data_IF_332272759184
#
_entry.id   IF_332272759184
#
_cell.length_a   1.000
_cell.length_b   1.000
_cell.length_c   1.000
_cell.angle_alpha   90.00
_cell.angle_beta   90.00
_cell.angle_gamma   90.00
#
_symmetry.space_group_name_H-M   'P 1'
#
loop_
_entity.id
_entity.type
_entity.pdbx_description
1 polymer ?
#
# COMPACT_ATOMS: atom_id res chain seq x y z
N UNK A 1 -3.03 -1.81 -7.39
CA UNK A 1 -2.99 -2.90 -5.95
C UNK A 1 -3.97 -3.84 -6.63
N UNK A 2 -3.03 -5.44 -6.56
CA UNK A 2 -3.65 -6.31 -6.88
C UNK A 2 -4.03 -7.63 -5.76
N UNK A 3 -4.92 -8.64 -5.85
CA UNK A 3 -4.63 -9.42 -5.15
C UNK A 3 -3.69 -10.56 -4.96
N UNK A 4 -2.81 -10.85 -4.71
CA UNK A 4 -1.64 -11.79 -5.07
C UNK A 4 -0.96 -12.64 -3.67
N UNK A 5 -0.79 -13.68 -4.34
CA UNK A 5 0.50 -14.64 -3.17
C UNK A 5 1.61 -14.05 -3.04
N UNK A 6 2.00 -14.00 -1.95
CA UNK A 6 3.67 -13.25 -1.45
C UNK A 6 4.58 -14.22 -1.68
N UNK A 7 5.39 -13.49 -2.59
CA UNK A 7 6.53 -14.11 -3.35
C UNK A 7 7.83 -14.11 -2.16
N UNK A 8 9.26 -14.88 -2.14
CA UNK A 8 10.00 -14.94 -1.60
C UNK A 8 10.98 -13.67 -1.30
N UNK A 9 10.40 -13.00 -2.79
CA UNK A 9 11.21 -11.34 -2.46
C UNK A 9 10.33 -10.31 -2.03
N UNK A 10 8.84 -10.16 -1.63
CA UNK A 10 8.10 -9.57 -0.95
C UNK A 10 8.67 -9.28 0.52
N UNK A 11 8.45 -7.83 0.97
CA UNK A 11 7.75 -7.82 2.25
C UNK A 11 6.53 -8.13 2.37
N UNK A 12 6.05 -8.97 3.60
CA UNK A 12 4.98 -8.54 4.38
C UNK A 12 4.74 -7.94 5.43
N UNK A 13 3.38 -7.02 5.65
CA UNK A 13 3.53 -6.14 6.98
C UNK A 13 1.96 -6.71 7.23
N UNK A 14 2.20 -7.39 8.54
CA UNK A 14 1.02 -7.63 9.12
C UNK A 14 0.31 -6.74 9.77
N UNK A 15 -0.69 -6.26 9.54
CA UNK A 15 -1.52 -5.38 10.36
C UNK A 15 -2.49 -6.26 10.92
N UNK A 16 -2.57 -7.54 11.26
CA UNK A 16 -3.48 -7.98 12.18
C UNK A 16 -4.94 -8.36 11.02
N UNK A 17 -5.74 -7.44 10.92
CA UNK A 17 -6.74 -7.86 9.78
C UNK A 17 -6.42 -7.89 8.78
N UNK A 18 -5.65 -7.41 8.26
CA UNK A 18 -5.04 -8.09 6.76
C UNK A 18 -3.72 -7.89 6.76
N UNK A 19 -3.09 -8.80 5.67
CA UNK A 19 -1.08 -8.57 5.44
C UNK A 19 -1.54 -7.77 4.00
N UNK A 20 -0.45 -7.32 3.99
CA UNK A 20 0.38 -5.96 2.90
C UNK A 20 1.49 -6.87 2.39
N UNK A 21 1.74 -7.12 1.29
CA UNK A 21 2.19 -7.86 0.85
C UNK A 21 2.83 -6.65 -0.09
N UNK A 22 4.56 -6.11 -0.34
CA UNK A 22 5.59 -5.30 -1.52
C UNK A 22 6.26 -5.82 -1.23
N UNK A 23 7.02 -5.63 -2.81
CA UNK A 23 8.48 -6.38 -3.46
C UNK A 23 9.48 -4.97 -2.83
N UNK A 24 10.05 -5.57 -2.47
CA UNK A 24 11.07 -5.42 -1.43
C UNK A 24 12.06 -4.24 -1.96
N UNK A 25 12.37 -4.72 -3.64
CA UNK A 25 13.04 -3.84 -4.15
C UNK A 25 12.49 -2.37 -4.64
N UNK A 26 11.04 -2.46 -5.09
CA UNK A 26 10.31 -1.15 -5.08
C UNK A 26 10.59 -0.30 -3.61
N UNK A 27 10.33 -1.01 -2.75
CA UNK A 27 9.97 -0.53 -1.04
C UNK A 27 11.07 0.70 -1.25
N UNK A 28 12.73 -0.22 -1.88
CA UNK A 28 13.65 1.22 -1.30
C UNK A 28 13.33 2.78 -2.56
N UNK A 29 12.20 2.41 -3.23
CA UNK A 29 12.34 3.70 -4.21
C UNK A 29 10.85 4.24 -3.98
N UNK A 30 10.15 3.81 -3.16
CA UNK A 30 8.95 3.91 -2.73
C UNK A 30 8.81 5.00 -1.34
N UNK A 31 9.67 4.20 -0.35
CA UNK A 31 9.65 4.93 0.96
C UNK A 31 8.58 4.72 1.92
N UNK A 32 8.82 5.21 2.86
CA UNK A 32 7.51 4.94 3.86
C UNK A 32 5.90 5.06 2.86
N UNK A 33 5.32 4.01 3.36
CA UNK A 33 4.01 4.16 2.20
C UNK A 33 2.87 4.06 3.37
N UNK A 34 2.09 4.53 3.61
CA UNK A 34 0.80 5.22 4.32
C UNK A 34 -0.62 4.79 3.28
N UNK A 35 -1.18 3.79 3.81
CA UNK A 35 -2.63 3.25 3.51
C UNK A 35 -3.78 3.50 4.08
N UNK A 36 -4.51 4.77 3.68
CA UNK A 36 -5.14 4.65 4.55
C UNK A 36 -6.98 4.48 3.42
N UNK A 37 -8.11 4.16 4.38
CA UNK A 37 -9.54 3.75 3.90
C UNK A 37 -10.48 4.81 4.31
N UNK A 38 -10.58 5.49 3.22
CA UNK A 38 -11.64 6.56 3.17
C UNK A 38 -13.11 5.99 2.38
N UNK A 39 -14.18 6.54 3.29
CA UNK A 39 -15.40 5.30 3.09
C UNK A 39 -15.85 7.19 3.00
N UNK A 40 -16.71 7.75 1.81
CA UNK A 40 -16.99 9.10 1.70
C UNK A 40 -19.12 8.89 0.73
N UNK A 41 -19.49 9.80 0.75
CA UNK A 41 -20.99 9.82 0.38
C UNK A 41 -20.93 9.33 -1.31
N UNK A 42 -19.66 9.71 -2.28
CA UNK A 42 -18.99 9.41 -3.26
C UNK A 42 -18.51 8.29 -3.88
N UNK A 43 -18.29 7.69 -2.56
CA UNK A 43 -17.78 6.04 -3.23
C UNK A 43 -16.81 5.64 -2.09
N UNK A 44 -16.45 4.76 -1.75
CA UNK A 44 -15.04 3.87 -1.00
C UNK A 44 -14.30 3.50 -1.23
N UNK A 45 -12.85 4.19 -0.90
CA UNK A 45 -11.78 3.43 -1.53
C UNK A 45 -10.20 3.97 -0.52
N UNK A 46 -9.18 2.95 -1.18
CA UNK A 46 -7.98 2.91 -0.36
C UNK A 46 -7.40 4.47 -1.30
N UNK A 47 -6.83 5.35 0.08
CA UNK A 47 -5.39 6.23 -0.95
C UNK A 47 -4.32 5.98 -0.28
N UNK A 48 -3.58 5.84 -0.85
CA UNK A 48 -2.11 5.45 -0.81
C UNK A 48 -1.12 6.58 -1.15
N UNK A 49 -0.45 6.72 0.19
CA UNK A 49 0.50 8.41 0.34
C UNK A 49 1.72 7.63 0.05
N UNK A 50 2.82 8.24 -0.27
CA UNK A 50 4.26 7.55 -0.49
C UNK A 50 4.81 8.75 0.02
N UNK A 51 6.01 8.18 0.76
CA UNK A 51 6.68 9.71 0.98
C UNK A 51 7.43 10.30 -0.47
N UNK A 52 7.64 9.29 -1.33
CA UNK A 52 8.17 10.18 -2.40
C UNK A 52 7.82 10.58 -3.63
N UNK A 53 6.01 9.85 -3.41
CA UNK A 53 5.05 10.05 -4.40
C UNK A 53 4.14 11.74 -4.06
N UNK A 54 3.94 12.86 -4.84
CA UNK A 54 3.06 13.31 -4.42
C UNK A 54 1.75 12.84 -5.06
N UNK A 55 0.73 13.36 -4.00
CA UNK A 55 -1.16 12.82 -4.09
C UNK A 55 -1.12 13.87 -5.35
N UNK A 56 -1.35 13.19 -6.41
CA UNK A 56 -2.39 14.03 -7.91
C UNK A 56 -3.31 14.67 -7.44
N UNK A 57 -3.29 16.22 -7.60
CA UNK A 57 -4.47 16.77 -7.18
C UNK A 57 -5.26 16.69 -7.94
#
# INVERSE_FOLDING_TARGET
MALDEPNDEDKVFDQGLFKVVVNAQELENIGEVEIDFKDSRFGSGFTVRSTYGSTCS
#
